data_IF_079514620323
#
_entry.id   IF_079514620323
#
_cell.length_a   1.000
_cell.length_b   1.000
_cell.length_c   1.000
_cell.angle_alpha   90.00
_cell.angle_beta   90.00
_cell.angle_gamma   90.00
#
_symmetry.space_group_name_H-M   'P 1'
#
loop_
_entity.id
_entity.type
_entity.pdbx_description
1 polymer ?
#
# COMPACT_ATOMS: atom_id res chain seq x y z
N UNK A 1 22.30 -29.80 -48.08
CA UNK A 1 21.37 -30.50 -47.80
C UNK A 1 20.48 -29.99 -46.27
N UNK A 2 19.40 -29.84 -46.80
CA UNK A 2 17.70 -29.32 -45.65
C UNK A 2 18.27 -30.56 -44.73
N UNK A 3 17.33 -29.97 -42.93
CA UNK A 3 16.56 -29.47 -42.77
C UNK A 3 16.05 -29.19 -40.98
N UNK A 4 15.44 -27.90 -41.14
CA UNK A 4 14.43 -27.99 -40.63
C UNK A 4 14.23 -27.79 -38.59
N UNK A 5 14.35 -26.74 -37.67
CA UNK A 5 13.12 -25.44 -37.42
C UNK A 5 12.05 -26.53 -36.74
N UNK A 6 11.43 -25.58 -36.09
CA UNK A 6 10.60 -25.48 -35.26
C UNK A 6 10.69 -26.85 -33.95
N UNK A 7 10.45 -26.09 -32.25
CA UNK A 7 8.82 -25.62 -32.04
C UNK A 7 9.14 -25.35 -30.80
N UNK A 8 9.45 -23.72 -30.40
CA UNK A 8 8.46 -22.98 -30.01
C UNK A 8 7.74 -22.94 -28.26
N UNK A 9 8.08 -22.03 -27.31
CA UNK A 9 7.30 -21.79 -26.68
C UNK A 9 7.31 -20.48 -26.28
N UNK A 10 5.83 -19.83 -26.32
CA UNK A 10 5.48 -18.97 -26.51
C UNK A 10 5.36 -18.08 -24.80
N UNK A 11 5.72 -16.27 -25.16
CA UNK A 11 4.82 -15.48 -23.94
C UNK A 11 5.99 -16.54 -22.17
N UNK A 12 6.32 -14.54 -21.98
CA UNK A 12 5.16 -13.76 -21.32
C UNK A 12 6.05 -12.24 -21.24
N UNK A 13 5.61 -11.23 -21.55
CA UNK A 13 5.71 -10.06 -21.05
C UNK A 13 6.48 -9.52 -19.25
N UNK A 14 7.53 -9.13 -19.43
CA UNK A 14 7.85 -7.93 -18.35
C UNK A 14 9.16 -7.60 -18.34
N UNK A 15 9.32 -6.69 -19.43
CA UNK A 15 10.54 -5.86 -19.27
C UNK A 15 10.41 -4.82 -17.99
N UNK A 16 11.08 -5.56 -17.03
CA UNK A 16 10.67 -4.59 -15.60
C UNK A 16 11.54 -5.09 -14.39
N UNK A 17 12.72 -5.61 -14.87
CA UNK A 17 13.67 -6.31 -13.81
C UNK A 17 15.15 -5.57 -13.37
N UNK A 18 14.65 -4.46 -14.32
CA UNK A 18 16.17 -3.58 -13.97
C UNK A 18 15.87 -2.46 -13.00
N UNK A 19 15.85 -2.57 -11.56
CA UNK A 19 15.19 -1.47 -10.89
C UNK A 19 16.25 -1.80 -9.77
N UNK A 20 17.45 -1.59 -9.54
CA UNK A 20 18.03 -1.33 -8.53
C UNK A 20 17.33 -2.17 -6.71
N UNK A 21 18.95 -2.89 -6.67
CA UNK A 21 19.77 -3.39 -5.62
C UNK A 21 19.55 -2.23 -4.61
N UNK A 22 18.66 -1.18 -4.20
CA UNK A 22 19.29 0.15 -3.38
C UNK A 22 18.99 -0.93 -1.67
N UNK A 23 20.17 -0.88 -1.10
CA UNK A 23 20.49 -0.93 0.28
C UNK A 23 19.77 -0.24 1.07
N UNK A 24 19.33 -0.82 2.68
CA UNK A 24 18.54 -0.68 3.32
C UNK A 24 18.76 0.91 3.59
N UNK A 25 19.22 1.59 3.43
CA UNK A 25 19.17 2.91 4.36
C UNK A 25 18.64 4.05 3.24
N UNK A 26 18.51 4.06 2.37
CA UNK A 26 17.74 4.76 0.77
C UNK A 26 16.02 4.79 0.86
N UNK A 27 15.85 3.15 1.43
CA UNK A 27 14.48 2.89 1.50
C UNK A 27 13.55 3.50 2.31
N UNK A 28 14.47 3.64 3.56
CA UNK A 28 13.48 4.61 4.81
C UNK A 28 13.25 6.27 4.57
N UNK A 29 13.99 7.03 4.07
CA UNK A 29 13.71 7.94 3.18
C UNK A 29 12.74 8.23 2.45
N UNK A 30 12.63 7.55 1.27
CA UNK A 30 11.77 7.19 0.33
C UNK A 30 10.62 6.91 0.95
N UNK A 31 10.55 6.07 1.59
CA UNK A 31 9.12 5.63 2.42
C UNK A 31 8.31 6.68 2.96
N UNK A 32 8.59 7.51 3.71
CA UNK A 32 8.08 8.77 3.98
C UNK A 32 7.93 9.96 3.36
N UNK A 33 8.54 9.82 1.87
CA UNK A 33 8.14 10.56 0.57
C UNK A 33 6.72 11.17 0.72
N UNK A 34 6.49 12.47 0.50
CA UNK A 34 5.05 13.12 0.36
C UNK A 34 3.64 12.30 -1.12
N UNK A 35 4.84 11.53 -2.03
CA UNK A 35 4.22 10.53 -2.76
C UNK A 35 3.24 9.76 -2.37
N UNK A 36 4.64 8.80 -1.77
CA UNK A 36 4.21 7.65 -1.23
C UNK A 36 3.43 7.39 0.10
N UNK A 37 3.00 8.72 0.84
CA UNK A 37 2.44 8.93 1.63
C UNK A 37 1.10 9.42 1.30
N UNK A 38 0.99 9.73 -0.25
CA UNK A 38 0.00 10.09 -1.20
C UNK A 38 -0.98 8.72 -1.61
N UNK A 39 0.10 8.03 -2.22
CA UNK A 39 -0.40 6.87 -2.28
C UNK A 39 -0.83 6.06 -1.53
N UNK A 40 -0.20 6.00 -0.16
CA UNK A 40 -0.94 5.02 1.00
C UNK A 40 -1.90 5.49 1.43
N UNK A 41 -2.25 6.67 1.26
CA UNK A 41 -3.64 7.60 1.17
C UNK A 41 -4.62 7.20 0.48
N UNK A 42 -4.68 7.41 -0.97
CA UNK A 42 -5.48 6.64 -1.49
C UNK A 42 -5.41 5.40 -1.53
N UNK A 43 -4.83 4.70 -0.89
CA UNK A 43 -5.19 2.62 -0.50
C UNK A 43 -6.02 2.97 0.52
N UNK A 44 -5.96 3.61 1.58
CA UNK A 44 -6.27 4.08 2.67
C UNK A 44 -8.28 4.16 1.84
N UNK A 45 -8.07 5.01 1.34
CA UNK A 45 -9.64 5.16 0.86
C UNK A 45 -10.06 4.27 0.16
N UNK A 46 -9.68 3.88 -0.76
CA UNK A 46 -10.12 2.51 -1.24
C UNK A 46 -10.61 1.68 -0.50
N UNK A 47 -10.08 1.11 0.43
CA UNK A 47 -10.17 -0.27 1.46
C UNK A 47 -11.06 0.26 2.22
N UNK A 48 -11.21 1.39 2.90
CA UNK A 48 -11.99 1.72 3.59
C UNK A 48 -13.50 2.35 3.02
N UNK A 49 -13.96 2.03 1.68
CA UNK A 49 -14.61 2.37 0.86
C UNK A 49 -16.09 1.81 1.34
N UNK A 50 -15.95 0.41 1.51
CA UNK A 50 -17.03 -0.11 2.18
C UNK A 50 -17.50 -0.23 3.64
N UNK A 51 -16.62 0.47 4.23
CA UNK A 51 -16.35 0.30 6.19
C UNK A 51 -17.98 1.14 5.92
N UNK A 52 -18.60 0.16 6.79
CA UNK A 52 -19.95 1.03 7.45
C UNK A 52 -20.21 2.10 8.02
N UNK A 53 -20.38 3.43 7.80
CA UNK A 53 -20.47 4.49 8.71
C UNK A 53 -21.70 5.39 8.35
N UNK A 54 -22.40 5.60 9.56
CA UNK A 54 -23.35 6.43 9.57
C UNK A 54 -23.13 8.40 9.83
N UNK A 55 -21.93 8.70 10.28
CA UNK A 55 -21.01 9.92 11.05
C UNK A 55 -20.45 10.15 9.77
N UNK A 56 -19.43 9.20 8.92
CA UNK A 56 -18.48 9.76 7.90
C UNK A 56 -18.92 9.36 6.22
N UNK A 57 -18.96 10.40 5.28
CA UNK A 57 -19.15 10.18 4.25
C UNK A 57 -18.19 9.04 4.00
N UNK A 58 -17.06 9.91 4.26
CA UNK A 58 -15.83 8.70 3.99
C UNK A 58 -14.89 8.56 4.84
N UNK A 59 -14.78 7.26 5.85
CA UNK A 59 -13.55 7.12 7.03
C UNK A 59 -12.44 6.74 6.39
N UNK A 60 -12.02 6.50 5.02
CA UNK A 60 -10.87 6.48 4.42
C UNK A 60 -10.11 7.74 4.51
N UNK A 61 -11.06 8.91 4.56
CA UNK A 61 -10.58 9.84 4.48
C UNK A 61 -9.79 10.56 6.00
N UNK A 62 -10.69 10.54 6.94
CA UNK A 62 -10.70 11.19 8.02
C UNK A 62 -8.98 9.93 8.96
N UNK A 63 -9.63 9.08 8.28
CA UNK A 63 -8.19 8.03 8.75
C UNK A 63 -6.96 7.77 8.02
N UNK A 64 -7.63 7.96 6.64
CA UNK A 64 -6.07 8.17 5.86
C UNK A 64 -5.19 9.20 5.95
N UNK A 65 -5.37 10.51 6.89
CA UNK A 65 -4.87 11.55 7.23
C UNK A 65 -3.71 11.24 8.67
N UNK A 66 -4.98 10.50 9.32
CA UNK A 66 -4.63 10.38 10.85
C UNK A 66 -2.81 9.37 10.58
N UNK A 67 -3.58 8.15 9.72
CA UNK A 67 -2.35 7.08 9.30
C UNK A 67 -1.10 8.04 8.79
N UNK A 68 -0.89 9.10 8.25
CA UNK A 68 0.21 10.00 7.38
C UNK A 68 0.83 10.24 8.29
N UNK A 69 0.40 11.20 9.17
CA UNK A 69 0.50 11.84 9.92
C UNK A 69 1.30 11.16 10.80
N UNK A 70 0.89 10.00 11.73
CA UNK A 70 1.02 9.02 12.40
C UNK A 70 2.85 8.27 12.21
N UNK A 71 2.58 8.20 10.52
CA UNK A 71 4.23 7.59 9.93
C UNK A 71 4.82 8.17 9.75
N UNK A 72 4.45 10.32 9.29
CA UNK A 72 5.67 10.49 9.24
C UNK A 72 6.69 11.51 10.72
N UNK A 73 5.53 11.01 11.82
CA UNK A 73 5.93 11.47 13.09
C UNK A 73 7.07 10.11 13.68
N UNK A 74 6.72 9.02 12.96
CA UNK A 74 7.39 7.75 13.25
C UNK A 74 9.17 8.23 13.12
N UNK A 75 10.00 7.66 13.95
CA UNK A 75 11.37 7.96 13.47
C UNK A 75 12.02 7.24 12.19
N UNK A 76 10.93 5.57 12.31
CA UNK A 76 11.33 4.51 11.59
C UNK A 76 10.77 4.59 9.55
N UNK A 77 9.44 5.60 10.02
CA UNK A 77 8.67 5.52 9.02
C UNK A 77 8.29 4.16 7.97
N UNK A 78 7.90 3.37 9.26
CA UNK A 78 7.35 2.09 8.69
C UNK A 78 5.78 1.85 8.32
N UNK A 79 6.10 1.95 7.03
CA UNK A 79 4.48 1.93 5.64
C UNK A 79 4.11 0.40 6.72
N UNK A 80 4.87 -0.83 7.09
CA UNK A 80 4.15 -1.66 7.77
C UNK A 80 3.13 -1.50 9.11
N UNK A 81 3.07 -0.29 9.36
CA UNK A 81 2.64 -0.20 10.80
C UNK A 81 1.32 0.33 10.18
N UNK A 82 1.28 0.70 9.22
CA UNK A 82 -0.08 1.50 8.51
C UNK A 82 -1.71 0.83 8.87
N UNK A 83 -1.65 -0.55 8.56
CA UNK A 83 -2.60 -1.12 8.97
C UNK A 83 -3.09 -1.42 10.41
N UNK A 84 -1.87 -1.34 11.28
CA UNK A 84 -2.39 -1.23 12.83
C UNK A 84 -2.86 0.15 13.34
N UNK A 85 -2.32 1.65 12.62
CA UNK A 85 -3.12 2.36 12.61
C UNK A 85 -4.13 2.48 12.41
N UNK A 86 -4.40 2.40 10.79
CA UNK A 86 -5.21 2.61 10.62
C UNK A 86 -6.55 1.62 11.29
N UNK A 87 -6.21 0.35 11.88
CA UNK A 87 -7.09 -0.02 12.78
C UNK A 87 -7.81 0.72 13.91
N UNK A 88 -6.80 1.39 14.79
CA UNK A 88 -6.86 2.11 15.79
C UNK A 88 -7.97 3.34 15.44
N UNK A 89 -7.66 3.85 14.51
CA UNK A 89 -8.41 5.30 13.83
C UNK A 89 -9.33 4.60 13.90
N UNK A 90 -10.22 3.33 12.98
CA UNK A 90 -11.70 2.98 12.86
C UNK A 90 -12.23 2.74 13.98
N UNK A 91 -11.89 2.41 14.64
CA UNK A 91 -11.96 1.90 16.01
C UNK A 91 -12.34 2.59 17.25
N UNK A 92 -11.26 3.77 17.31
CA UNK A 92 -11.90 4.96 17.67
C UNK A 92 -12.90 5.92 17.22
N UNK A 93 -13.13 5.83 16.10
CA UNK A 93 -14.53 5.95 15.22
C UNK A 93 -15.81 5.03 15.11
N UNK A 94 -15.65 3.77 16.05
CA UNK A 94 -16.56 2.79 16.40
C UNK A 94 -16.83 2.15 15.03
N UNK A 95 -15.89 1.89 14.38
CA UNK A 95 -16.35 1.59 12.76
C UNK A 95 -15.80 0.26 12.63
N UNK A 96 -16.56 -0.94 11.88
CA UNK A 96 -16.22 -2.60 11.36
C UNK A 96 -14.79 -2.10 10.50
N UNK A 97 -13.36 -2.21 11.31
CA UNK A 97 -12.02 -2.10 10.41
C UNK A 97 -11.37 -3.22 9.97
N UNK A 98 -11.59 -4.81 10.20
CA UNK A 98 -10.68 -5.45 9.96
C UNK A 98 -10.53 -6.21 8.51
N UNK A 99 -12.00 -5.80 7.76
CA UNK A 99 -11.61 -6.05 6.37
C UNK A 99 -10.79 -5.00 5.49
N UNK A 100 -10.82 -3.26 6.01
CA UNK A 100 -10.39 -2.60 5.64
C UNK A 100 -8.75 -2.49 5.93
N UNK A 101 -8.48 -3.15 6.93
CA UNK A 101 -7.33 -3.31 7.18
C UNK A 101 -6.70 -4.29 6.75
N UNK A 102 -7.12 -5.45 6.38
CA UNK A 102 -6.37 -6.94 5.89
C UNK A 102 -6.30 -6.63 4.24
N UNK A 103 -7.33 -5.40 3.39
CA UNK A 103 -6.89 -4.91 2.78
C UNK A 103 -5.98 -4.25 2.58
N UNK A 104 -5.70 -3.30 3.20
CA UNK A 104 -4.75 -2.39 3.33
C UNK A 104 -3.05 -2.98 3.19
N UNK A 105 -3.07 -4.21 4.40
CA UNK A 105 -2.03 -5.16 4.30
C UNK A 105 -1.59 -5.47 3.59
N UNK A 106 -2.55 -6.13 2.34
CA UNK A 106 -2.74 -7.33 1.07
C UNK A 106 -1.92 -6.18 0.19
N UNK A 107 -2.46 -4.94 0.34
CA UNK A 107 -2.07 -3.70 -0.49
C UNK A 107 -0.57 -3.88 -0.56
N UNK A 108 0.28 -3.39 1.15
CA UNK A 108 1.36 -2.84 0.99
C UNK A 108 2.18 -4.60 0.78
N UNK A 109 1.86 -5.82 1.36
CA UNK A 109 2.61 -6.67 0.76
C UNK A 109 2.98 -6.93 -0.45
N UNK A 110 2.00 -6.67 -1.53
CA UNK A 110 1.92 -6.86 -2.85
C UNK A 110 2.47 -5.50 -3.43
N UNK A 111 3.08 -4.39 -2.63
CA UNK A 111 3.97 -3.21 -3.65
C UNK A 111 3.09 -2.21 -4.03
N UNK A 112 1.61 -2.11 -3.69
CA UNK A 112 0.46 -1.28 -4.61
C UNK A 112 0.93 -0.03 -4.21
N UNK A 113 1.13 0.19 -3.00
CA UNK A 113 0.59 1.75 -2.13
C UNK A 113 2.59 2.18 -2.33
N UNK A 114 3.27 2.12 -2.68
CA UNK A 114 4.81 2.60 -2.70
C UNK A 114 6.24 1.59 -3.82
#
# INVERSE_FOLDING_TARGET
MATKTVVLFAAVVLACLSVAVAGPQNRQLNACSSRTLGYLKQQIQICCRSVPSQQYFNPGFVCGNEVTSSLERDSSCSLQRAPEVLGRCLQRHYLQGDAATACLKKALDNGVCC
#
